data_IF_879720626123
#
_entry.id   IF_879720626123
#
_cell.length_a   1.000
_cell.length_b   1.000
_cell.length_c   1.000
_cell.angle_alpha   90.00
_cell.angle_beta   90.00
_cell.angle_gamma   90.00
#
_symmetry.space_group_name_H-M   'P 1'
#
loop_
_entity.id
_entity.type
_entity.pdbx_description
1 polymer ?
#
# COMPACT_ATOMS: atom_id res chain seq x y z
N UNK A 1 23.26 19.24 -16.35
CA UNK A 1 22.05 18.20 -15.76
C UNK A 1 20.78 18.93 -16.45
N UNK A 2 19.66 18.06 -17.04
CA UNK A 2 18.55 18.66 -17.31
C UNK A 2 17.70 19.36 -16.32
N UNK A 3 16.54 20.17 -16.37
CA UNK A 3 16.24 20.68 -15.96
C UNK A 3 15.19 19.61 -14.71
N UNK A 4 15.42 20.19 -13.16
CA UNK A 4 14.30 18.97 -12.62
C UNK A 4 13.15 19.12 -13.00
N UNK A 5 12.27 18.05 -12.88
CA UNK A 5 10.78 18.04 -12.44
C UNK A 5 10.30 18.86 -11.83
N UNK A 6 9.40 19.52 -11.89
CA UNK A 6 8.50 20.10 -10.80
C UNK A 6 7.73 19.71 -10.38
N UNK A 7 6.92 19.35 -8.93
CA UNK A 7 6.27 18.24 -8.35
C UNK A 7 5.05 19.10 -7.35
N UNK A 8 4.14 18.82 -7.68
CA UNK A 8 3.15 19.44 -6.59
C UNK A 8 3.21 18.23 -5.53
N UNK A 9 2.87 18.29 -4.41
CA UNK A 9 3.05 17.39 -3.44
C UNK A 9 1.16 17.49 -2.92
N UNK A 10 0.52 16.71 -3.06
CA UNK A 10 -1.01 16.87 -2.69
C UNK A 10 -1.27 16.07 -1.73
N UNK A 11 -1.84 16.78 -0.32
CA UNK A 11 -2.10 16.50 0.73
C UNK A 11 -1.16 15.40 1.66
N UNK A 12 -0.38 16.45 2.42
CA UNK A 12 1.08 16.11 3.22
C UNK A 12 0.29 15.44 4.91
N UNK A 13 -0.56 14.13 4.48
CA UNK A 13 -0.37 13.41 5.43
C UNK A 13 0.82 12.99 5.83
N UNK A 14 0.49 11.68 6.62
CA UNK A 14 1.83 10.98 7.04
C UNK A 14 2.36 10.20 5.97
N UNK A 15 2.26 9.42 4.98
CA UNK A 15 2.85 9.38 3.68
C UNK A 15 2.73 9.93 3.15
N UNK A 16 1.93 11.04 2.88
CA UNK A 16 2.47 12.92 2.12
C UNK A 16 3.76 13.43 3.15
N UNK A 17 3.86 13.75 3.78
CA UNK A 17 5.10 14.08 4.47
C UNK A 17 6.58 13.90 4.05
N UNK A 18 6.65 12.42 4.09
CA UNK A 18 7.42 11.33 3.52
C UNK A 18 8.00 11.56 2.21
N UNK A 19 6.96 11.57 1.47
CA UNK A 19 6.80 11.94 0.14
C UNK A 19 7.48 13.35 -0.21
N UNK A 20 7.14 14.38 0.72
CA UNK A 20 7.20 15.63 0.58
C UNK A 20 8.42 15.97 0.91
N UNK A 21 9.46 15.35 1.85
CA UNK A 21 10.65 15.23 2.37
C UNK A 21 11.67 14.53 0.95
N UNK A 22 11.15 13.63 -0.08
CA UNK A 22 11.54 12.75 -0.54
C UNK A 22 12.14 13.38 -1.95
N UNK A 23 10.64 14.22 -1.99
CA UNK A 23 11.17 15.37 -3.29
C UNK A 23 12.12 16.57 -2.98
N UNK A 24 12.00 17.14 -1.05
CA UNK A 24 12.84 17.61 -1.29
C UNK A 24 14.65 17.72 -0.82
N UNK A 25 14.40 16.74 -0.90
CA UNK A 25 16.32 16.17 -0.68
C UNK A 25 16.85 15.52 -2.11
N UNK A 26 16.24 15.49 -2.85
CA UNK A 26 16.49 15.21 -4.74
C UNK A 26 16.66 15.88 -5.44
N UNK A 27 18.04 16.30 -6.29
CA UNK A 27 18.34 17.22 -6.98
C UNK A 27 17.74 16.92 -8.30
N UNK A 28 17.38 16.20 -8.55
CA UNK A 28 16.46 16.02 -9.91
C UNK A 28 14.69 16.23 -9.90
N UNK A 29 14.79 16.88 -8.90
CA UNK A 29 12.95 17.13 -8.94
C UNK A 29 12.82 18.57 -7.71
N UNK A 30 12.10 19.08 -8.08
CA UNK A 30 11.97 20.85 -7.65
C UNK A 30 10.16 20.60 -7.10
N UNK A 31 10.08 21.07 -5.52
CA UNK A 31 8.66 21.29 -5.04
C UNK A 31 8.07 22.60 -5.86
N UNK A 32 7.02 22.82 -6.86
CA UNK A 32 6.50 23.54 -7.22
C UNK A 32 5.25 23.94 -6.67
N UNK A 33 4.46 22.96 -5.60
CA UNK A 33 3.19 23.29 -4.71
C UNK A 33 2.82 22.72 -3.83
N UNK A 34 2.16 22.71 -3.07
CA UNK A 34 1.82 22.26 -1.41
C UNK A 34 0.06 22.41 -1.48
N UNK A 35 -0.92 21.09 -1.56
CA UNK A 35 -1.77 21.17 -1.35
C UNK A 35 -2.24 20.34 -0.27
N UNK A 36 -2.99 21.35 0.45
CA UNK A 36 -3.41 21.02 2.20
C UNK A 36 -5.18 21.09 1.91
N UNK A 37 -5.65 19.88 2.66
CA UNK A 37 -7.10 19.82 3.03
C UNK A 37 -7.70 20.98 3.91
N UNK A 38 -6.75 20.80 4.78
CA UNK A 38 -7.18 21.90 6.34
C UNK A 38 -7.03 22.78 6.25
N UNK A 39 -7.29 24.38 6.34
CA UNK A 39 -7.44 25.40 6.42
C UNK A 39 -6.27 26.00 7.40
N UNK A 40 -6.40 25.36 8.44
CA UNK A 40 -5.37 25.44 9.73
C UNK A 40 -3.88 25.07 8.97
N UNK A 41 -3.90 24.52 8.21
CA UNK A 41 -2.43 24.40 7.51
C UNK A 41 -1.93 25.40 6.24
N UNK A 42 -2.83 26.06 6.13
CA UNK A 42 -2.71 26.82 4.78
C UNK A 42 -1.82 28.06 5.31
N UNK A 43 -1.04 28.22 4.13
CA UNK A 43 0.00 29.21 4.62
C UNK A 43 1.09 28.76 5.10
N UNK A 44 1.38 28.03 5.64
CA UNK A 44 2.55 27.46 6.44
C UNK A 44 3.59 26.91 5.39
N UNK A 45 4.87 26.82 5.47
CA UNK A 45 5.94 26.72 4.75
C UNK A 45 6.44 24.88 4.66
N UNK A 46 6.24 24.44 3.58
CA UNK A 46 6.56 23.22 3.13
C UNK A 46 7.27 22.71 3.88
N UNK A 47 8.73 23.49 4.13
CA UNK A 47 9.61 22.82 5.27
C UNK A 47 9.03 22.46 6.23
N UNK A 48 8.24 23.18 7.06
CA UNK A 48 7.81 22.84 8.60
C UNK A 48 7.17 21.58 8.61
N UNK A 49 6.55 21.14 7.01
CA UNK A 49 5.97 20.08 7.45
C UNK A 49 6.67 18.55 7.72
N UNK A 50 8.00 19.31 7.47
CA UNK A 50 9.00 17.71 7.56
C UNK A 50 10.01 18.42 8.31
N UNK A 51 10.22 19.27 9.05
CA UNK A 51 11.30 19.82 9.88
C UNK A 51 12.36 20.34 9.52
N UNK A 52 12.16 20.68 7.83
CA UNK A 52 13.66 21.79 7.29
C UNK A 52 12.89 23.16 7.44
N UNK A 53 14.10 24.11 7.34
CA UNK A 53 14.21 25.26 7.41
C UNK A 53 13.13 25.60 5.74
N UNK A 54 12.75 27.01 6.06
CA UNK A 54 12.16 27.31 4.94
C UNK A 54 12.43 27.31 3.86
N UNK A 55 11.36 26.62 2.44
CA UNK A 55 12.36 26.66 1.38
C UNK A 55 11.24 27.23 0.41
N UNK A 56 10.32 28.49 0.88
CA UNK A 56 9.65 29.65 0.24
C UNK A 56 8.36 28.98 -0.58
N UNK A 57 7.97 27.74 -0.52
CA UNK A 57 6.49 27.09 -0.83
C UNK A 57 5.89 27.04 -0.01
N UNK A 58 4.62 27.69 0.31
CA UNK A 58 3.69 28.11 1.02
C UNK A 58 2.35 26.70 0.87
N UNK A 59 2.05 25.72 1.75
CA UNK A 59 0.55 25.18 1.23
C UNK A 59 -0.53 26.15 1.18
N UNK A 60 -1.69 25.52 0.19
CA UNK A 60 -3.12 26.00 -0.11
C UNK A 60 -4.14 25.35 0.12
N UNK A 61 -5.06 25.52 0.49
CA UNK A 61 -6.11 24.98 -0.16
C UNK A 61 -7.26 25.22 -1.31
N UNK A 62 -6.00 25.90 -2.26
CA UNK A 62 -6.76 26.65 -3.31
C UNK A 62 -6.15 24.79 -4.14
N UNK A 63 -7.20 24.38 -4.49
CA UNK A 63 -6.97 23.33 -6.08
C UNK A 63 -6.42 23.94 -7.13
N UNK A 64 -7.19 25.10 -7.63
CA UNK A 64 -7.31 25.65 -8.97
C UNK A 64 -6.18 26.29 -8.87
N UNK A 65 -5.44 27.17 -8.02
CA UNK A 65 -4.28 27.66 -8.02
C UNK A 65 -3.48 26.81 -8.81
N UNK A 66 -3.16 25.39 -7.81
CA UNK A 66 -1.89 24.63 -8.21
C UNK A 66 -2.70 23.95 -9.25
N UNK A 67 -3.86 23.61 -10.15
CA UNK A 67 -3.83 23.02 -11.29
C UNK A 67 -3.44 24.53 -12.40
N UNK A 68 -2.92 25.41 -11.85
CA UNK A 68 -2.80 26.44 -12.94
C UNK A 68 -1.30 26.54 -13.04
N UNK A 69 -0.90 26.26 -11.78
CA UNK A 69 1.24 26.10 -11.56
C UNK A 69 2.25 25.75 -12.67
N UNK A 70 2.81 25.92 -13.15
CA UNK A 70 3.43 25.34 -13.98
C UNK A 70 4.35 24.04 -13.78
N UNK A 71 3.90 22.51 -13.50
CA UNK A 71 4.69 21.51 -13.15
C UNK A 71 4.02 20.73 -13.71
N UNK A 72 5.12 19.23 -13.90
CA UNK A 72 4.74 17.99 -14.44
C UNK A 72 4.12 17.23 -13.74
N UNK A 73 4.60 17.04 -12.49
CA UNK A 73 3.87 15.94 -11.79
C UNK A 73 2.84 15.98 -10.59
N UNK A 74 2.25 15.92 -9.87
CA UNK A 74 1.34 15.71 -8.57
C UNK A 74 1.70 14.24 -8.02
N UNK A 75 2.05 14.49 -6.84
CA UNK A 75 1.98 13.26 -6.07
C UNK A 75 1.00 13.21 -5.28
N UNK A 76 -0.11 12.39 -5.36
CA UNK A 76 -1.70 12.54 -4.60
C UNK A 76 -1.34 11.52 -3.27
N UNK A 77 -1.77 11.78 -2.60
CA UNK A 77 -1.66 11.16 -1.01
C UNK A 77 -2.42 11.11 -0.52
N UNK A 78 -3.93 11.85 -0.86
CA UNK A 78 -5.04 11.87 -0.08
C UNK A 78 -5.35 10.14 0.16
N UNK A 79 -6.20 10.29 1.25
CA UNK A 79 -6.95 8.90 1.56
C UNK A 79 -7.86 8.06 0.73
N UNK A 80 -8.14 7.27 0.55
CA UNK A 80 -9.01 6.27 0.05
C UNK A 80 -10.12 5.72 0.95
N UNK A 81 -9.48 6.16 2.34
CA UNK A 81 -10.31 5.05 3.52
C UNK A 81 -11.64 5.62 3.92
N UNK A 82 -12.43 7.09 3.20
CA UNK A 82 -13.29 7.43 3.87
C UNK A 82 -13.97 7.95 2.18
N UNK A 83 -13.61 7.61 1.29
CA UNK A 83 -13.79 7.86 -0.50
C UNK A 83 -14.53 6.88 -1.24
N UNK A 84 -15.18 7.64 -1.68
CA UNK A 84 -15.72 6.22 -2.54
C UNK A 84 -14.61 6.42 -4.33
N UNK A 85 -14.86 5.36 -4.79
CA UNK A 85 -13.52 5.17 -6.29
C UNK A 85 -13.74 6.60 -7.16
N UNK A 86 -15.20 6.31 -7.49
CA UNK A 86 -15.86 7.69 -8.24
C UNK A 86 -15.11 9.07 -7.92
N UNK A 87 -15.00 9.79 -6.53
CA UNK A 87 -14.43 11.11 -6.39
C UNK A 87 -13.06 10.95 -6.10
N UNK A 88 -12.65 9.89 -5.96
CA UNK A 88 -10.99 10.24 -6.01
C UNK A 88 -10.33 9.97 -7.74
N UNK A 89 -11.43 9.18 -8.37
CA UNK A 89 -11.40 9.44 -10.04
C UNK A 89 -11.42 10.98 -10.14
N UNK A 90 -12.42 11.52 -9.93
CA UNK A 90 -12.98 12.84 -10.40
C UNK A 90 -11.78 13.94 -9.94
N UNK A 91 -10.96 13.72 -9.47
CA UNK A 91 -9.74 14.47 -8.32
C UNK A 91 -8.85 14.12 -9.51
N UNK A 92 -8.51 12.76 -9.75
CA UNK A 92 -7.47 12.52 -9.98
C UNK A 92 -7.47 13.06 -11.80
N UNK A 93 -8.59 12.80 -12.73
CA UNK A 93 -9.04 13.60 -13.76
C UNK A 93 -9.13 14.52 -13.82
N UNK A 94 -9.35 15.41 -13.03
CA UNK A 94 -9.08 16.67 -12.90
C UNK A 94 -7.44 17.34 -12.91
N UNK A 95 -6.58 17.08 -11.93
CA UNK A 95 -5.22 16.88 -12.14
C UNK A 95 -4.46 16.94 -13.28
N UNK A 96 -5.02 15.56 -14.38
CA UNK A 96 -4.48 14.89 -15.48
C UNK A 96 -4.88 15.92 -16.41
N UNK A 97 -6.12 16.57 -16.57
CA UNK A 97 -6.73 17.36 -17.23
C UNK A 97 -5.68 18.38 -17.67
N UNK A 98 -5.33 19.02 -16.72
CA UNK A 98 -4.81 20.02 -16.56
C UNK A 98 -3.11 20.05 -16.73
N UNK A 99 -2.60 19.09 -17.63
CA UNK A 99 -1.28 18.59 -18.11
C UNK A 99 -0.34 18.01 -17.17
N UNK A 100 -0.88 17.89 -15.64
CA UNK A 100 0.05 17.24 -15.30
C UNK A 100 0.08 15.70 -14.74
N UNK A 101 1.08 15.21 -14.73
CA UNK A 101 1.26 13.69 -14.02
C UNK A 101 0.67 13.23 -13.12
N UNK A 102 0.17 12.15 -12.37
CA UNK A 102 -0.19 12.15 -11.34
C UNK A 102 0.21 10.71 -11.01
N UNK A 103 0.67 10.74 -9.85
CA UNK A 103 1.61 9.27 -9.02
C UNK A 103 0.68 9.48 -8.09
N UNK A 104 -0.28 8.28 -7.37
CA UNK A 104 -0.92 8.07 -6.34
C UNK A 104 -0.99 7.23 -6.02
N UNK A 105 -0.76 7.02 -4.52
CA UNK A 105 -0.82 6.07 -3.25
C UNK A 105 -1.99 5.16 -2.45
N UNK A 106 -3.05 5.47 -3.22
CA UNK A 106 -4.24 4.70 -3.01
C UNK A 106 -4.25 3.15 -3.12
N UNK A 107 -4.37 2.63 -2.28
CA UNK A 107 -4.14 0.71 -2.15
C UNK A 107 -5.45 0.56 -3.25
N UNK A 108 -6.45 0.92 -2.91
CA UNK A 108 -7.63 0.52 -3.97
C UNK A 108 -7.59 0.94 -5.34
N UNK A 109 -6.77 1.80 -5.70
CA UNK A 109 -6.57 2.33 -6.79
C UNK A 109 -5.70 1.68 -7.91
N UNK A 110 -4.55 0.77 -6.95
CA UNK A 110 -3.69 -0.30 -7.98
C UNK A 110 -3.96 -1.59 -8.92
N UNK A 111 -5.17 -1.26 -8.94
CA UNK A 111 -5.63 -2.11 -10.15
C UNK A 111 -7.13 -1.58 -10.17
N UNK A 112 -7.21 -0.56 -11.30
CA UNK A 112 -8.70 0.59 -10.97
C UNK A 112 -9.38 -0.28 -11.95
N UNK A 113 -9.40 -1.02 -12.60
CA UNK A 113 -10.15 -2.00 -13.39
C UNK A 113 -11.60 -2.83 -12.82
N UNK A 114 -11.34 -3.17 -11.17
CA UNK A 114 -11.96 -3.74 -10.06
C UNK A 114 -13.05 -2.50 -9.77
N UNK A 115 -12.79 -0.65 -10.51
CA UNK A 115 -13.71 -0.06 -9.81
C UNK A 115 -14.98 0.03 -11.30
N UNK A 116 -14.78 -0.49 -12.07
CA UNK A 116 -15.98 -0.54 -13.32
C UNK A 116 -15.04 -0.29 -14.91
N UNK A 117 -15.48 -0.40 -15.65
CA UNK A 117 -14.74 0.32 -16.88
C UNK A 117 -15.60 1.85 -17.22
N UNK A 118 -16.55 2.21 -16.63
CA UNK A 118 -16.66 3.88 -16.83
C UNK A 118 -15.42 4.49 -15.97
N UNK A 119 -15.49 4.25 -14.99
CA UNK A 119 -14.37 5.22 -13.81
C UNK A 119 -13.03 4.61 -14.55
N UNK A 120 -12.26 3.55 -15.29
CA UNK A 120 -11.10 3.46 -16.31
C UNK A 120 -10.98 4.64 -17.25
N UNK A 121 -12.40 4.57 -18.06
CA UNK A 121 -12.51 4.84 -19.29
C UNK A 121 -12.23 6.47 -18.83
N UNK A 122 -12.86 6.99 -17.64
CA UNK A 122 -12.98 8.56 -17.18
C UNK A 122 -11.30 9.09 -17.04
N UNK A 123 -10.29 7.95 -16.21
CA UNK A 123 -8.94 8.14 -16.62
C UNK A 123 -8.14 8.00 -17.23
N UNK A 124 -8.77 7.53 -18.50
CA UNK A 124 -8.01 7.20 -19.66
C UNK A 124 -8.19 8.37 -20.81
N UNK A 125 -9.54 9.23 -20.63
CA UNK A 125 -9.96 10.34 -21.34
C UNK A 125 -9.51 11.42 -20.64
N UNK A 126 -9.12 11.41 -19.59
CA UNK A 126 -8.32 12.45 -18.70
C UNK A 126 -6.78 12.64 -19.43
N UNK A 127 -6.01 11.55 -18.92
CA UNK A 127 -4.56 11.01 -19.39
C UNK A 127 -4.66 11.77 -21.43
N UNK A 128 -5.50 11.45 -22.06
CA UNK A 128 -5.16 11.73 -23.09
C UNK A 128 -5.81 13.04 -23.26
N UNK A 129 -6.99 13.77 -22.79
CA UNK A 129 -6.99 15.38 -23.10
C UNK A 129 -5.70 16.31 -22.35
N UNK A 130 -5.56 15.58 -20.99
CA UNK A 130 -4.21 16.99 -20.55
C UNK A 130 -2.53 16.31 -21.14
N UNK A 131 -2.94 15.10 -22.36
CA UNK A 131 -1.12 14.40 -22.60
C UNK A 131 -0.55 13.60 -21.49
N UNK A 132 -1.10 13.44 -20.83
CA UNK A 132 -0.68 13.21 -19.27
C UNK A 132 -0.52 11.32 -18.62
N UNK A 133 0.02 11.10 -17.99
CA UNK A 133 -0.18 9.54 -17.47
C UNK A 133 -0.56 9.76 -15.83
N UNK A 134 -1.11 8.39 -15.68
CA UNK A 134 -1.37 8.16 -13.73
C UNK A 134 -0.51 7.03 -13.89
N UNK A 135 -0.14 6.86 -12.62
CA UNK A 135 0.72 5.33 -12.10
C UNK A 135 0.26 5.47 -10.48
N UNK A 136 -1.01 4.79 -10.12
CA UNK A 136 -1.27 4.51 -8.84
C UNK A 136 0.06 3.23 -8.54
N UNK A 137 0.56 3.50 -6.95
CA UNK A 137 1.44 2.69 -6.85
C UNK A 137 1.65 2.69 -5.49
N UNK A 138 2.29 1.92 -4.30
CA UNK A 138 2.78 1.16 -2.92
C UNK A 138 3.31 0.03 -2.70
N UNK A 139 3.66 0.53 -1.33
CA UNK A 139 4.64 -1.19 -1.26
C UNK A 139 3.33 -1.99 -1.66
N UNK A 140 2.55 -2.33 -0.65
CA UNK A 140 0.64 -2.96 -1.25
C UNK A 140 -0.22 -2.59 -1.43
N UNK A 141 -0.61 -2.68 -2.14
CA UNK A 141 0.08 -3.44 -3.58
C UNK A 141 1.01 -2.08 -4.61
N UNK A 142 1.98 -3.09 -5.16
CA UNK A 142 3.00 -3.37 -6.43
C UNK A 142 3.72 -3.28 -5.79
N UNK A 143 5.09 -2.84 -4.89
CA UNK A 143 5.81 -3.18 -4.46
C UNK A 143 5.77 -4.51 -3.53
N UNK A 144 5.13 -5.20 -3.26
CA UNK A 144 5.52 -6.53 -2.81
C UNK A 144 5.03 -7.25 -4.12
N UNK A 145 4.54 -6.89 -4.67
CA UNK A 145 4.21 -7.73 -6.14
C UNK A 145 4.90 -7.36 -6.89
N UNK A 146 6.17 -6.32 -7.14
CA UNK A 146 7.31 -6.58 -7.88
C UNK A 146 8.11 -7.54 -6.82
N UNK A 147 8.52 -7.91 -5.74
CA UNK A 147 9.25 -9.41 -5.32
C UNK A 147 8.49 -9.97 -6.00
N UNK A 148 7.68 -10.55 -5.57
CA UNK A 148 6.51 -11.58 -6.15
C UNK A 148 6.65 -11.76 -7.67
N UNK A 149 6.88 -11.13 -8.53
CA UNK A 149 7.21 -11.26 -9.92
C UNK A 149 8.87 -11.52 -10.11
N UNK A 150 9.45 -10.96 -9.58
CA UNK A 150 10.97 -11.11 -9.78
C UNK A 150 11.66 -12.64 -8.88
N UNK A 151 10.91 -13.16 -8.11
CA UNK A 151 11.12 -14.49 -7.53
C UNK A 151 10.57 -15.53 -8.39
N UNK A 152 9.34 -15.52 -9.01
CA UNK A 152 8.49 -15.77 -9.75
C UNK A 152 9.08 -16.35 -11.14
N UNK A 153 9.92 -15.45 -11.22
CA UNK A 153 10.62 -15.24 -12.61
C UNK A 153 11.93 -16.39 -12.67
N UNK A 154 12.63 -16.92 -11.31
CA UNK A 154 13.18 -17.71 -11.32
C UNK A 154 12.48 -19.45 -11.24
N UNK A 155 11.27 -19.69 -11.48
CA UNK A 155 10.17 -20.83 -11.31
C UNK A 155 9.99 -21.11 -12.49
N UNK A 156 10.35 -22.81 -12.50
CA UNK A 156 9.92 -23.27 -13.93
C UNK A 156 8.16 -23.40 -14.05
N UNK A 157 7.77 -23.82 -12.61
CA UNK A 157 6.26 -23.44 -12.28
C UNK A 157 5.96 -23.40 -11.35
N UNK A 158 4.83 -22.75 -11.23
CA UNK A 158 4.21 -21.93 -9.89
C UNK A 158 3.12 -22.53 -9.50
N UNK A 159 2.40 -23.06 -8.42
CA UNK A 159 1.12 -23.48 -7.94
C UNK A 159 0.09 -22.32 -7.33
N UNK A 160 1.15 -21.93 -6.20
CA UNK A 160 0.36 -20.97 -5.45
C UNK A 160 1.03 -19.81 -5.13
N UNK A 161 0.45 -18.70 -4.74
CA UNK A 161 1.73 -17.56 -3.88
C UNK A 161 0.91 -17.31 -2.85
N UNK A 162 1.90 -17.13 -1.79
CA UNK A 162 1.23 -16.58 -0.36
C UNK A 162 2.28 -15.04 -0.34
N UNK A 163 1.31 -13.93 0.06
CA UNK A 163 2.21 -12.47 0.64
C UNK A 163 0.97 -12.49 1.75
N UNK A 164 1.68 -11.59 3.14
CA UNK A 164 1.41 -11.26 3.73
C UNK A 164 2.19 -10.19 4.22
N UNK A 165 1.03 -9.31 4.86
CA UNK A 165 1.92 -7.35 5.14
C UNK A 165 1.82 -7.81 7.03
N UNK A 166 2.92 -7.45 7.72
CA UNK A 166 2.50 -8.10 9.03
C UNK A 166 3.33 -6.47 10.05
N UNK A 167 2.63 -5.64 10.86
CA UNK A 167 2.85 -4.57 10.95
C UNK A 167 1.97 -4.36 12.53
N UNK A 168 3.03 -3.80 13.43
CA UNK A 168 2.43 -3.17 14.57
C UNK A 168 1.75 -1.85 14.56
N UNK A 169 0.82 -1.33 15.18
CA UNK A 169 0.03 0.09 14.94
C UNK A 169 -0.44 0.87 15.81
N UNK A 170 0.54 0.77 16.86
CA UNK A 170 0.00 1.09 18.42
C UNK A 170 0.43 2.99 18.06
N UNK A 171 1.31 3.03 17.43
CA UNK A 171 1.34 4.26 16.86
C UNK A 171 1.07 5.08 15.61
N UNK A 172 0.09 4.51 15.08
CA UNK A 172 -0.56 4.76 14.00
C UNK A 172 -1.11 5.78 14.85
N UNK A 173 -1.03 6.53 13.42
CA UNK A 173 -1.77 8.08 14.00
C UNK A 173 -3.09 8.62 13.45
N UNK A 174 -3.96 7.65 11.99
CA UNK A 174 -5.15 7.71 12.20
C UNK A 174 -5.77 7.08 12.72
N UNK A 175 -7.21 7.45 14.09
CA UNK A 175 -7.83 6.88 15.04
C UNK A 175 -8.60 5.75 14.12
N UNK A 176 -9.51 6.68 13.00
CA UNK A 176 -10.33 6.26 12.58
C UNK A 176 -9.66 4.30 11.85
N UNK A 177 -8.56 4.35 12.17
CA UNK A 177 -8.01 2.81 11.29
C UNK A 177 -8.46 1.63 12.28
N UNK A 178 -8.40 2.81 13.99
CA UNK A 178 -8.68 1.28 14.91
C UNK A 178 -10.01 1.28 15.23
N UNK A 179 -11.56 1.92 15.06
CA UNK A 179 -12.51 1.64 14.72
C UNK A 179 -12.43 0.86 13.44
N UNK A 180 -11.95 0.91 12.54
CA UNK A 180 -12.06 -0.11 11.36
C UNK A 180 -11.81 -1.76 11.76
N UNK A 181 -10.96 -1.69 11.79
CA UNK A 181 -9.80 -2.45 12.45
C UNK A 181 -10.68 -3.49 13.54
N UNK A 182 -11.43 -2.90 14.10
CA UNK A 182 -12.46 -3.62 15.45
C UNK A 182 -11.40 -3.74 16.69
N UNK A 183 -10.23 -2.80 16.80
CA UNK A 183 -9.86 -2.57 18.25
C UNK A 183 -10.64 -2.62 19.37
N UNK A 184 -10.38 -2.87 20.54
CA UNK A 184 -10.99 -2.59 21.55
C UNK A 184 -12.57 -3.78 21.47
N UNK A 185 -12.92 -3.80 20.77
CA UNK A 185 -14.15 -4.83 20.84
C UNK A 185 -13.97 -5.95 21.74
N UNK A 186 -15.24 -6.86 22.42
CA UNK A 186 -14.97 -7.61 23.12
C UNK A 186 -15.48 -8.69 21.72
N UNK A 187 -15.32 -9.80 22.57
CA UNK A 187 -14.81 -10.85 21.99
C UNK A 187 -15.95 -11.52 20.85
N UNK A 188 -17.85 -11.29 21.55
CA UNK A 188 -18.75 -11.10 20.83
C UNK A 188 -19.29 -10.55 19.99
N UNK A 189 -18.32 -9.08 19.73
CA UNK A 189 -18.50 -7.89 19.04
C UNK A 189 -17.78 -8.31 17.85
N UNK A 190 -16.55 -8.65 18.58
CA UNK A 190 -15.34 -8.71 17.44
C UNK A 190 -16.08 -10.39 16.44
N UNK A 191 -17.01 -11.02 16.49
CA UNK A 191 -17.03 -12.12 16.00
C UNK A 191 -18.32 -11.48 14.98
N UNK A 192 -18.70 -10.67 15.38
CA UNK A 192 -19.71 -10.32 14.40
C UNK A 192 -19.02 -9.06 13.69
N UNK A 193 -17.93 -8.22 13.50
CA UNK A 193 -17.69 -7.31 13.19
C UNK A 193 -16.33 -7.90 11.76
N UNK A 194 -17.48 -7.55 10.43
CA UNK A 194 -17.28 -8.52 9.06
C UNK A 194 -16.24 -7.07 8.69
N UNK A 195 -14.60 -7.86 8.57
CA UNK A 195 -13.57 -7.02 7.94
C UNK A 195 -13.87 -6.96 6.64
N UNK A 196 -14.25 -7.97 5.64
CA UNK A 196 -14.11 -8.84 4.78
C UNK A 196 -14.45 -7.28 3.49
N UNK A 197 -15.21 -6.20 3.66
CA UNK A 197 -15.14 -5.26 2.45
C UNK A 197 -14.33 -4.29 2.67
N UNK A 198 -13.63 -4.57 3.82
CA UNK A 198 -12.39 -2.71 4.11
C UNK A 198 -11.24 -3.49 3.36
N UNK A 199 -10.76 -5.00 3.66
CA UNK A 199 -9.60 -5.35 3.09
C UNK A 199 -9.78 -5.96 1.81
N UNK A 200 -11.25 -6.47 1.25
CA UNK A 200 -11.79 -6.76 -0.16
C UNK A 200 -10.85 -5.17 -0.78
N UNK A 201 -11.63 -4.36 -0.24
CA UNK A 201 -11.05 -2.61 -0.96
C UNK A 201 -9.43 -2.57 -1.39
N UNK A 202 -8.92 -2.83 0.25
CA UNK A 202 -7.69 -2.48 0.38
C UNK A 202 -6.62 -3.40 -0.39
N UNK A 203 -7.10 -4.39 -0.44
CA UNK A 203 -6.14 -5.71 -0.23
C UNK A 203 -6.22 -6.51 -1.77
N UNK A 204 -7.41 -6.58 -2.22
CA UNK A 204 -8.39 -6.65 -3.68
C UNK A 204 -7.48 -6.88 -4.76
N UNK A 205 -6.99 -5.73 -4.94
CA UNK A 205 -6.31 -4.97 -6.01
C UNK A 205 -5.15 -5.65 -6.18
N UNK A 206 -4.04 -6.10 -5.21
CA UNK A 206 -3.09 -7.08 -4.78
C UNK A 206 -3.35 -8.50 -5.06
N UNK A 207 -4.43 -9.37 -4.87
CA UNK A 207 -4.82 -10.49 -5.32
C UNK A 207 -5.24 -10.69 -6.81
N UNK A 208 -5.64 -9.49 -7.21
CA UNK A 208 -6.31 -9.87 -8.74
C UNK A 208 -5.00 -9.08 -9.92
N UNK A 209 -3.71 -8.40 -8.94
CA UNK A 209 -2.87 -7.70 -9.74
C UNK A 209 -2.22 -9.42 -9.95
N UNK A 210 -2.04 -9.98 -8.77
CA UNK A 210 -0.75 -11.46 -8.66
C UNK A 210 -1.55 -12.69 -9.83
N UNK A 211 -2.83 -12.40 -9.46
CA UNK A 211 -3.95 -13.16 -10.80
C UNK A 211 -3.61 -13.19 -11.76
N UNK A 212 -3.71 -12.04 -12.40
CA UNK A 212 -3.40 -11.23 -13.62
C UNK A 212 -2.25 -11.54 -14.19
N UNK A 213 -0.52 -11.65 -13.58
CA UNK A 213 0.15 -11.63 -13.46
C UNK A 213 0.28 -13.61 -13.94
N UNK A 214 -0.27 -14.43 -12.87
CA UNK A 214 -0.53 -15.34 -13.42
C UNK A 214 -0.76 -16.10 -14.40
N UNK A 215 -1.49 -14.93 -15.09
CA UNK A 215 -2.79 -15.26 -16.39
C UNK A 215 -4.02 -15.98 -16.39
N UNK A 216 -4.55 -16.01 -14.78
CA UNK A 216 -5.52 -16.60 -14.82
C UNK A 216 -7.06 -15.53 -14.45
N UNK A 217 -8.20 -16.19 -14.31
CA UNK A 217 -8.87 -15.70 -13.67
C UNK A 217 -9.21 -15.97 -12.41
N UNK A 218 -9.72 -15.09 -11.23
CA UNK A 218 -10.12 -16.02 -10.08
C UNK A 218 -11.97 -16.16 -10.50
N UNK A 219 -12.14 -17.63 -9.55
CA UNK A 219 -13.42 -18.40 -9.62
C UNK A 219 -14.24 -17.98 -8.38
N UNK A 220 -13.18 -17.53 -7.37
CA UNK A 220 -13.92 -17.85 -6.31
C UNK A 220 -12.83 -16.71 -5.29
N UNK A 221 -13.24 -15.72 -4.38
CA UNK A 221 -12.16 -15.31 -3.44
C UNK A 221 -13.13 -15.84 -2.38
N UNK A 222 -12.18 -15.89 -1.22
CA UNK A 222 -12.83 -16.44 0.30
C UNK A 222 -11.94 -15.90 1.07
N UNK A 223 -12.72 -15.35 1.72
CA UNK A 223 -12.42 -14.32 3.49
C UNK A 223 -11.75 -15.35 4.37
N UNK A 224 -11.55 -15.13 5.28
CA UNK A 224 -10.41 -15.67 6.25
C UNK A 224 -9.83 -14.64 7.38
N UNK A 225 -10.54 -14.36 8.88
CA UNK A 225 -10.34 -13.13 9.59
C UNK A 225 -10.32 -13.96 11.39
N UNK A 226 -9.31 -13.79 11.73
CA UNK A 226 -9.09 -13.81 13.34
C UNK A 226 -8.70 -12.98 14.35
N UNK A 227 -9.38 -13.01 15.00
CA UNK A 227 -8.62 -11.92 16.09
C UNK A 227 -8.03 -12.47 17.42
N UNK A 228 -7.29 -11.62 18.02
CA UNK A 228 -6.70 -12.22 19.14
C UNK A 228 -7.15 -11.24 20.26
N UNK A 229 -7.43 -11.50 21.28
CA UNK A 229 -7.39 -10.77 22.56
C UNK A 229 -6.49 -10.06 23.37
N UNK A 230 -6.36 -8.70 24.23
CA UNK A 230 -5.21 -8.34 24.79
C UNK A 230 -4.99 -9.05 26.11
N UNK A 231 -3.97 -9.71 26.48
CA UNK A 231 -4.47 -9.86 27.81
C UNK A 231 -3.63 -9.18 29.25
N UNK A 232 -4.00 -7.67 28.70
CA UNK A 232 -3.81 -6.85 29.48
C UNK A 232 -3.65 -4.88 29.03
N UNK A 233 -4.31 -4.61 29.46
CA UNK A 233 -4.48 -3.24 29.34
C UNK A 233 -3.38 -2.80 28.08
N UNK A 234 -3.39 -1.97 27.35
CA UNK A 234 -3.08 -1.38 26.37
C UNK A 234 -3.22 -0.07 26.48
N UNK A 235 -2.06 1.11 26.98
CA UNK A 235 -2.49 2.22 26.70
C UNK A 235 -1.16 2.96 25.13
N UNK A 236 -1.84 3.38 24.37
CA UNK A 236 -0.82 3.76 23.09
C UNK A 236 -1.30 5.37 22.99
N UNK A 237 -0.68 6.24 22.34
CA UNK A 237 -0.78 7.56 22.78
C UNK A 237 -2.38 7.87 21.36
N UNK A 238 -3.08 7.25 21.01
CA UNK A 238 -4.41 7.89 20.72
C UNK A 238 -5.48 6.66 21.42
N UNK A 239 -5.00 6.19 22.41
CA UNK A 239 -6.19 5.05 22.84
C UNK A 239 -5.95 4.31 23.57
N UNK A 240 -7.01 4.21 24.75
CA UNK A 240 -6.43 2.84 25.48
C UNK A 240 -7.32 1.61 25.35
N UNK A 241 -6.87 0.71 25.23
CA UNK A 241 -7.62 -0.77 25.39
C UNK A 241 -7.49 -1.74 26.44
N UNK A 242 -9.15 -1.86 26.87
CA UNK A 242 -9.20 -2.83 28.19
C UNK A 242 -8.54 -4.40 27.86
N UNK A 243 -8.10 -4.97 28.84
CA UNK A 243 -7.21 -6.97 28.73
C UNK A 243 -9.08 -7.67 28.34
N UNK A 244 -8.79 -8.32 27.20
CA UNK A 244 -9.70 -9.16 27.03
C UNK A 244 -10.55 -8.76 25.78
N UNK A 245 -10.00 -7.24 25.61
CA UNK A 245 -10.71 -6.96 23.93
C UNK A 245 -9.67 -7.06 22.67
N UNK A 246 -10.58 -6.79 21.52
CA UNK A 246 -9.01 -7.23 20.82
C UNK A 246 -8.57 -6.59 20.29
N UNK A 247 -7.21 -7.15 20.37
CA UNK A 247 -5.83 -6.11 20.13
C UNK A 247 -4.98 -6.76 19.08
N UNK A 248 -5.38 -7.55 17.97
CA UNK A 248 -4.72 -7.71 17.03
C UNK A 248 -5.89 -8.89 16.02
N UNK A 249 -5.35 -8.55 14.78
CA UNK A 249 -6.30 -9.30 13.37
C UNK A 249 -4.77 -9.71 12.86
N UNK A 250 -5.66 -10.88 12.21
CA UNK A 250 -5.12 -11.34 10.67
C UNK A 250 -6.64 -11.69 10.02
N UNK A 251 -5.73 -11.69 8.54
CA UNK A 251 -6.83 -12.16 7.42
C UNK A 251 -6.34 -12.39 6.59
N UNK A 252 -7.10 -13.26 5.73
CA UNK A 252 -6.43 -13.84 4.40
C UNK A 252 -7.72 -13.59 3.58
N UNK A 253 -7.08 -12.69 2.02
CA UNK A 253 -8.35 -13.46 0.60
C UNK A 253 -7.23 -14.24 -0.17
N UNK A 254 -8.38 -15.18 0.03
CA UNK A 254 -7.86 -16.67 -0.89
C UNK A 254 -8.25 -16.58 -2.09
N UNK A 255 -7.60 -16.54 -3.24
CA UNK A 255 -7.88 -16.43 -4.57
C UNK A 255 -8.19 -17.90 -5.06
N UNK A 256 -9.39 -18.84 -5.68
CA UNK A 256 -9.52 -20.02 -5.74
C UNK A 256 -9.65 -20.27 -7.78
N UNK A 257 -8.63 -21.19 -7.98
CA UNK A 257 -8.78 -21.52 -9.87
C UNK A 257 -9.39 -22.71 -9.41
N UNK A 258 -10.15 -23.64 -10.10
CA UNK A 258 -10.46 -24.82 -10.09
C UNK A 258 -10.57 -25.71 -8.90
N UNK A 259 -10.91 -24.88 -8.22
CA UNK A 259 -11.33 -25.17 -6.60
C UNK A 259 -10.18 -25.13 -5.53
N UNK A 260 -9.18 -25.06 -6.05
CA UNK A 260 -7.55 -25.11 -5.35
C UNK A 260 -7.56 -23.41 -5.18
N UNK A 261 -7.12 -22.99 -4.15
CA UNK A 261 -6.12 -21.59 -3.28
C UNK A 261 -4.82 -21.38 -3.90
N UNK A 262 -5.10 -20.49 -5.25
CA UNK A 262 -3.72 -20.25 -5.84
C UNK A 262 -3.29 -19.42 -5.42
N UNK A 263 -3.64 -18.42 -5.15
CA UNK A 263 -3.14 -16.63 -4.58
C UNK A 263 -3.77 -16.58 -3.34
N UNK A 264 -3.02 -16.05 -2.32
CA UNK A 264 -3.66 -15.53 -1.43
C UNK A 264 -2.95 -14.79 -0.61
N UNK A 265 -3.79 -13.52 -0.30
CA UNK A 265 -2.72 -11.83 0.17
C UNK A 265 -3.55 -11.53 1.94
N UNK A 266 -2.72 -11.92 2.11
CA UNK A 266 -3.01 -11.41 3.94
C UNK A 266 -2.55 -10.01 4.73
N UNK A 267 -2.99 -10.16 5.68
CA UNK A 267 -2.47 -9.06 6.61
C UNK A 267 -2.44 -9.42 7.85
N UNK A 268 -1.17 -9.01 8.26
CA UNK A 268 -1.20 -9.51 10.69
C UNK A 268 -1.12 -7.89 10.68
N UNK A 269 -2.22 -7.41 11.77
CA UNK A 269 -1.72 -5.80 11.98
C UNK A 269 -2.63 -6.18 14.38
N UNK A 270 -1.18 -5.83 14.65
CA UNK A 270 -1.66 -6.11 16.44
C UNK A 270 -1.24 -4.35 16.85
N UNK A 271 -1.88 -4.47 18.25
CA UNK A 271 -1.13 -3.45 19.12
C UNK A 271 -0.69 -4.15 20.48
N UNK A 272 0.29 -3.37 20.62
CA UNK A 272 0.77 -4.04 21.90
C UNK A 272 1.76 -5.14 21.40
N UNK A 273 1.67 -5.97 22.74
CA UNK A 273 2.24 -7.26 22.16
C UNK A 273 1.44 -7.75 21.55
N UNK A 274 2.58 -8.59 20.61
CA UNK A 274 2.34 -9.54 19.47
C UNK A 274 1.93 -11.06 19.75
N UNK A 275 0.08 -11.41 19.36
CA UNK A 275 0.52 -13.08 19.74
C UNK A 275 0.98 -13.50 19.64
N UNK A 276 1.35 -14.78 20.61
CA UNK A 276 2.50 -15.51 20.72
C UNK A 276 2.05 -17.03 20.06
N UNK A 277 0.79 -16.71 19.69
CA UNK A 277 0.29 -18.40 18.63
C UNK A 277 0.27 -18.38 17.03
N UNK A 278 0.74 -16.70 16.96
CA UNK A 278 0.68 -16.59 15.48
C UNK A 278 2.18 -16.73 15.46
N UNK A 279 2.20 -17.00 14.20
CA UNK A 279 3.84 -17.02 13.57
C UNK A 279 4.18 -15.79 13.31
N UNK A 280 5.29 -15.29 14.10
CA UNK A 280 6.03 -14.20 14.34
C UNK A 280 6.70 -13.65 12.83
N UNK A 281 5.93 -12.25 13.02
CA UNK A 281 6.57 -11.18 11.60
C UNK A 281 8.02 -11.50 12.04
N UNK A 282 8.21 -11.23 10.26
CA UNK A 282 10.20 -10.67 9.96
C UNK A 282 10.67 -9.09 10.92
N UNK A 283 11.37 -9.85 11.53
CA UNK A 283 11.73 -8.42 12.86
C UNK A 283 10.90 -7.70 13.40
N UNK A 284 10.47 -6.90 13.37
CA UNK A 284 9.52 -5.72 14.09
C UNK A 284 8.37 -6.03 13.36
N UNK A 285 8.24 -5.91 11.87
CA UNK A 285 7.52 -6.18 11.17
C UNK A 285 7.77 -5.98 9.89
N UNK A 286 7.11 -6.00 8.61
CA UNK A 286 7.12 -6.48 7.08
C UNK A 286 6.65 -7.50 6.25
N UNK A 287 6.94 -8.11 5.60
CA UNK A 287 6.49 -8.72 4.79
C UNK A 287 6.88 -10.12 4.57
N UNK A 288 5.94 -11.12 4.48
CA UNK A 288 6.03 -12.75 4.27
C UNK A 288 5.55 -13.05 2.55
N UNK A 289 6.29 -13.30 1.99
CA UNK A 289 5.96 -14.11 0.52
C UNK A 289 6.99 -15.76 0.73
N UNK A 290 5.71 -16.08 -0.33
CA UNK A 290 6.30 -17.74 -0.49
C UNK A 290 5.32 -17.85 -2.01
N UNK A 291 6.17 -18.55 -2.48
CA UNK A 291 5.73 -19.20 -4.04
C UNK A 291 6.12 -21.00 -3.43
N UNK A 292 4.90 -21.37 -3.69
CA UNK A 292 4.88 -23.16 -3.87
C UNK A 292 5.17 -23.59 -5.54
N UNK A 293 6.31 -24.15 -6.18
CA UNK A 293 6.36 -24.03 -7.28
C UNK A 293 7.85 -24.90 -7.65
N UNK A 294 8.22 -25.10 -8.42
CA UNK A 294 9.48 -25.68 -8.76
C UNK A 294 10.12 -24.62 -9.16
N UNK A 295 11.80 -24.38 -8.78
CA UNK A 295 11.81 -24.66 -7.41
C UNK A 295 10.66 -23.84 -6.52
N UNK A 296 10.14 -24.24 -5.73
CA UNK A 296 9.57 -23.64 -4.38
C UNK A 296 10.50 -22.56 -3.65
N UNK A 297 9.93 -21.14 -3.82
CA UNK A 297 10.48 -20.19 -2.91
C UNK A 297 9.98 -19.73 -1.69
N UNK A 298 10.52 -18.66 -0.98
CA UNK A 298 10.63 -18.04 0.01
C UNK A 298 11.03 -17.17 0.55
N UNK A 299 10.92 -15.42 0.83
CA UNK A 299 11.63 -14.24 1.36
C UNK A 299 10.82 -13.77 2.75
N UNK A 300 11.45 -13.50 3.15
CA UNK A 300 11.16 -12.32 4.26
C UNK A 300 11.32 -11.53 4.55
N UNK A 301 11.50 -9.98 4.66
CA UNK A 301 11.86 -8.99 4.36
C UNK A 301 11.53 -7.95 5.64
N UNK A 302 12.58 -7.38 6.70
CA UNK A 302 11.61 -6.23 7.62
C UNK A 302 11.64 -5.23 7.09
N UNK A 303 11.12 -4.14 7.36
CA UNK A 303 11.26 -2.48 6.91
C UNK A 303 11.70 -2.30 8.56
N UNK A 304 12.74 -0.80 8.07
CA UNK A 304 13.00 -0.24 9.31
C UNK A 304 13.77 1.35 8.75
N UNK A 305 13.34 2.09 9.69
CA UNK A 305 13.80 3.55 9.25
C UNK A 305 14.70 4.14 10.08
N UNK A 306 15.84 4.88 9.81
CA UNK A 306 16.76 5.47 11.32
C UNK A 306 16.09 6.61 11.71
N UNK A 307 16.44 6.80 13.15
CA UNK A 307 15.92 7.88 13.77
C UNK A 307 16.57 9.45 13.66
N UNK A 308 17.73 9.07 12.82
CA UNK A 308 17.98 10.49 11.90
C UNK A 308 17.70 11.04 11.10
N UNK A 309 16.85 10.23 9.72
CA UNK A 309 16.67 10.52 9.05
C UNK A 309 15.34 11.60 8.78
N UNK A 310 14.32 11.40 9.17
CA UNK A 310 13.62 13.00 9.73
C UNK A 310 13.62 14.16 10.84
N UNK A 311 15.00 14.15 11.01
CA UNK A 311 15.03 15.13 12.00
C UNK A 311 14.53 15.37 14.14
N UNK A 312 14.14 13.79 14.13
CA UNK A 312 14.23 13.93 15.40
C UNK A 312 12.44 14.23 15.46
N UNK A 313 12.24 15.26 14.67
CA UNK A 313 10.73 15.36 15.46
C UNK A 313 9.04 14.20 14.96
N UNK A 314 9.81 13.07 13.77
CA UNK A 314 9.11 12.20 13.67
C UNK A 314 8.92 10.92 14.66
N UNK A 315 10.51 10.71 14.63
CA UNK A 315 10.70 9.63 15.30
C UNK A 315 10.91 9.75 16.95
N UNK A 316 11.01 10.67 17.41
CA UNK A 316 11.35 11.00 19.13
C UNK A 316 10.63 9.64 19.73
N UNK A 317 11.29 9.02 20.31
CA UNK A 317 10.90 8.37 21.37
C UNK A 317 10.02 6.72 20.65
N UNK A 318 10.37 6.18 19.50
CA UNK A 318 9.69 5.66 19.04
C UNK A 318 10.21 4.22 19.43
N UNK A 319 9.50 2.91 19.16
CA UNK A 319 10.02 1.57 19.77
C UNK A 319 10.57 1.24 18.09
N UNK A 320 11.35 -0.28 18.05
CA UNK A 320 11.80 -1.08 16.85
C UNK A 320 10.40 -1.16 16.02
N UNK A 321 8.99 -1.90 16.72
CA UNK A 321 7.90 -1.88 16.09
C UNK A 321 7.38 -0.82 14.93
N UNK A 322 7.69 0.70 15.42
CA UNK A 322 7.26 1.80 15.25
C UNK A 322 8.11 2.36 14.04
N UNK A 323 9.51 2.28 14.17
CA UNK A 323 10.54 2.30 13.15
C UNK A 323 10.35 1.37 12.07
N UNK A 324 9.77 -0.02 12.26
CA UNK A 324 9.32 -1.08 10.72
C UNK A 324 7.80 -0.38 10.17
N UNK A 325 6.75 0.25 11.26
CA UNK A 325 6.01 0.51 10.07
C UNK A 325 5.93 1.65 9.59
N UNK A 326 6.88 2.82 9.97
CA UNK A 326 7.48 3.91 9.36
C UNK A 326 8.81 3.86 8.30
N UNK A 327 8.67 2.31 8.17
CA UNK A 327 9.93 1.96 7.04
C UNK A 327 8.72 1.41 5.80
N UNK A 328 7.97 0.51 6.36
CA UNK A 328 6.79 0.47 5.10
C UNK A 328 5.98 1.92 4.54
N UNK A 329 5.48 2.69 5.45
CA UNK A 329 4.89 3.87 5.08
C UNK A 329 6.38 4.61 4.18
N UNK A 330 7.38 4.95 4.86
CA UNK A 330 8.42 5.11 3.68
C UNK A 330 8.46 4.38 2.64
N UNK A 331 8.59 3.29 2.32
CA UNK A 331 8.64 3.07 1.32
C UNK A 331 7.74 2.76 0.17
N UNK A 332 6.59 2.76 0.60
CA UNK A 332 5.07 3.52 -0.09
C UNK A 332 5.64 4.77 -1.14
N UNK A 333 5.86 6.18 0.18
CA UNK A 333 6.37 7.10 -0.59
C UNK A 333 7.17 7.29 -1.02
N UNK A 334 8.43 6.31 -1.09
CA UNK A 334 9.77 6.21 -2.11
C UNK A 334 9.10 5.75 -3.26
N UNK A 335 8.59 4.59 -3.37
CA UNK A 335 7.99 4.09 -4.55
C UNK A 335 7.22 5.13 -5.49
N UNK A 336 6.84 6.24 -5.00
CA UNK A 336 6.13 7.11 -5.62
C UNK A 336 6.54 8.65 -6.05
N UNK A 337 7.63 8.74 -5.19
CA UNK A 337 8.61 9.92 -5.51
C UNK A 337 9.74 9.05 -7.04
N UNK A 338 10.21 8.08 -6.89
CA UNK A 338 10.67 7.29 -7.28
C UNK A 338 10.39 7.19 -8.95
N UNK A 339 8.55 7.04 -8.94
CA UNK A 339 7.98 6.67 -10.14
C UNK A 339 8.16 8.10 -11.23
N UNK A 340 8.53 9.25 -10.27
CA UNK A 340 8.31 10.50 -11.08
C UNK A 340 8.43 10.63 -12.40
N UNK A 341 10.23 10.34 -12.52
CA UNK A 341 11.07 11.04 -14.03
C UNK A 341 10.24 9.58 -14.88
N UNK A 342 10.05 8.31 -14.63
CA UNK A 342 9.71 7.63 -15.95
C UNK A 342 8.57 7.65 -16.08
N UNK A 343 7.43 8.32 -14.98
CA UNK A 343 6.15 8.29 -15.50
C UNK A 343 6.11 9.80 -16.64
N UNK A 344 6.63 10.91 -16.26
CA UNK A 344 7.10 12.06 -16.88
C UNK A 344 7.37 11.86 -18.26
N UNK A 345 8.29 11.05 -18.54
CA UNK A 345 8.68 10.54 -19.92
C UNK A 345 7.93 9.35 -20.30
N UNK A 346 7.07 8.68 -19.87
CA UNK A 346 5.93 7.95 -20.45
C UNK A 346 5.17 8.30 -21.21
N UNK A 347 4.63 7.41 -22.45
CA UNK A 347 3.41 7.98 -23.41
C UNK A 347 1.99 8.02 -22.15
N UNK A 348 1.48 9.50 -22.73
CA UNK A 348 0.17 9.33 -22.11
C UNK A 348 -0.52 8.47 -21.96
N UNK A 349 -0.93 7.78 -20.75
CA UNK A 349 -2.14 7.04 -20.70
C UNK A 349 -2.02 6.55 -19.06
N UNK A 350 -3.31 5.23 -18.34
CA UNK A 350 -3.06 4.91 -16.95
C UNK A 350 -1.79 3.96 -17.41
N UNK A 351 -1.22 3.92 -16.46
CA UNK A 351 0.42 2.91 -16.42
C UNK A 351 0.04 2.64 -15.01
N UNK A 352 -0.06 0.46 -14.68
CA UNK A 352 -0.02 0.12 -13.92
C UNK A 352 0.72 -1.34 -13.79
N UNK A 353 1.33 -2.05 -12.87
CA UNK A 353 1.91 -3.13 -12.53
C UNK A 353 1.27 -4.04 -13.53
N UNK A 354 0.49 -3.85 -13.54
CA UNK A 354 -0.34 -5.13 -14.59
C UNK A 354 0.08 -4.96 -15.99
N UNK A 355 0.32 -3.76 -16.36
CA UNK A 355 1.22 -3.38 -17.65
C UNK A 355 2.39 -3.85 -18.18
N UNK A 356 3.36 -3.97 -17.11
CA UNK A 356 4.56 -4.57 -16.97
C UNK A 356 4.54 -5.87 -16.58
N UNK A 357 4.96 -6.89 -17.93
CA UNK A 357 5.04 -7.98 -18.27
C UNK A 357 6.03 -8.72 -17.48
N UNK A 358 5.50 -9.49 -16.75
CA UNK A 358 6.60 -10.54 -15.44
C UNK A 358 7.40 -11.64 -16.22
N UNK A 359 8.26 -11.74 -16.13
CA UNK A 359 9.00 -12.69 -16.34
C UNK A 359 8.61 -13.84 -15.89
N UNK A 360 6.84 -14.49 -15.62
CA UNK A 360 6.98 -15.46 -15.06
C UNK A 360 6.80 -16.59 -16.01
N UNK A 361 6.82 -18.31 -15.40
CA UNK A 361 6.27 -19.45 -16.35
C UNK A 361 4.79 -19.34 -16.91
N UNK A 362 5.09 -20.08 -17.51
CA UNK A 362 3.15 -20.66 -17.87
C UNK A 362 2.64 -21.09 -16.65
N UNK A 363 1.54 -20.76 -16.58
CA UNK A 363 0.86 -21.35 -15.70
C UNK A 363 -0.04 -22.67 -15.92
N UNK A 364 0.18 -23.78 -15.69
CA UNK A 364 -0.13 -25.16 -15.94
C UNK A 364 -0.66 -26.08 -14.73
N UNK A 365 -1.76 -25.91 -14.39
CA UNK A 365 -2.19 -26.43 -13.57
C UNK A 365 -3.05 -27.97 -13.64
N UNK A 366 -3.42 -28.12 -14.80
CA UNK A 366 -4.25 -29.43 -14.90
C UNK A 366 -3.50 -30.68 -15.09
N UNK A 367 -1.83 -30.48 -15.19
CA UNK A 367 -0.88 -31.29 -14.64
C UNK A 367 -0.78 -31.64 -13.53
N UNK A 368 -1.61 -31.53 -12.55
CA UNK A 368 -1.47 -31.93 -10.90
C UNK A 368 -0.50 -33.10 -10.90
N UNK A 369 0.96 -32.64 -10.45
CA UNK A 369 1.95 -33.21 -10.26
C UNK A 369 1.76 -34.46 -9.51
N UNK A 370 2.47 -35.44 -10.09
CA UNK A 370 2.50 -36.96 -9.79
C UNK A 370 3.15 -36.73 -8.00
N UNK A 371 2.35 -36.99 -6.98
CA UNK A 371 2.95 -37.14 -5.78
C UNK A 371 3.06 -36.07 -5.22
N UNK A 372 2.26 -35.45 -4.17
CA UNK A 372 2.10 -34.31 -3.05
C UNK A 372 2.63 -35.13 -1.92
N UNK A 373 4.15 -35.14 -1.93
CA UNK A 373 5.05 -36.06 -0.92
C UNK A 373 5.73 -34.73 -0.05
N UNK A 374 5.93 -34.01 -0.47
CA UNK A 374 6.87 -32.63 0.41
C UNK A 374 5.52 -31.40 0.66
N UNK A 375 4.42 -31.66 1.53
CA UNK A 375 3.65 -30.73 2.13
C UNK A 375 4.70 -30.00 3.24
N UNK A 376 5.47 -30.48 3.51
CA UNK A 376 6.46 -30.12 4.62
C UNK A 376 6.74 -28.38 4.27
N UNK A 377 7.15 -28.07 3.11
CA UNK A 377 7.99 -26.99 3.10
C UNK A 377 7.35 -25.32 3.51
N UNK A 378 6.05 -25.35 3.54
CA UNK A 378 5.55 -24.69 3.67
C UNK A 378 4.53 -24.40 5.36
N UNK A 379 4.66 -25.82 6.13
CA UNK A 379 3.57 -25.92 7.07
C UNK A 379 3.52 -24.45 8.39
N UNK A 380 4.26 -23.48 8.22
CA UNK A 380 4.16 -22.33 8.94
C UNK A 380 3.30 -21.29 8.18
N UNK A 381 2.83 -21.75 6.89
CA UNK A 381 2.13 -20.93 6.37
C UNK A 381 0.24 -20.63 6.41
N UNK A 382 -0.22 -21.81 7.28
CA UNK A 382 -1.20 -21.92 7.55
C UNK A 382 -1.14 -22.79 9.15
N UNK A 383 -1.86 -21.99 10.23
CA UNK A 383 -2.30 -23.27 10.78
C UNK A 383 -3.56 -24.00 10.39
N UNK A 384 -3.33 -25.15 10.41
CA UNK A 384 -4.19 -26.37 10.33
C UNK A 384 -5.57 -26.28 11.19
N UNK A 385 -6.71 -25.55 11.08
CA UNK A 385 -7.39 -26.35 11.76
C UNK A 385 -7.43 -27.44 12.45
#
# INVERSE_FOLDING_TARGET
>A
MPAPYRVIQWAPGLVGKMSLKGILTRPDLELAGLWVHNPDKAGLDAGEFVGLPSIGVTATTDANRLLATDADCVVYTATDLRRQPAELVADIAQILRSGKNVVGVQASMNHPALHGADLVAELEAACREGATSYYPTGINANGSQTVLAALGSMCQRIESTYLCEMYNFSTYEDPAVFGYFGYGLGPDEAHRHDLRPLFEYLFGPALHLTAHWLGVQLDEIRWDQEHALSARDITAPLFTLQAGTVSAIRFNLDGYVDGKCRVTQGGCYWLGDYPTHWEPPPGDGGYRLAIKGDPSMQVQWATHTDNGYYGGHLNKHRSPQDLAIMGGLMATAARAVNAIPALCDAPPGIRTLADQTPLLPPVDWRHGGAGDKNGAVFAGARPTT
#
